data_IF_921602362098
#
_entry.id   IF_921602362098
#
_cell.length_a   1.000
_cell.length_b   1.000
_cell.length_c   1.000
_cell.angle_alpha   90.00
_cell.angle_beta   90.00
_cell.angle_gamma   90.00
#
_symmetry.space_group_name_H-M   'P 1'
#
loop_
_entity.id
_entity.type
_entity.pdbx_description
1 polymer ?
#
# COMPACT_ATOMS: atom_id res chain seq x y z
N UNK A 1 -9.51 2.26 -3.29
CA UNK A 1 -8.24 2.77 -3.04
C UNK A 1 -7.94 3.61 -1.87
N UNK A 2 -8.78 4.05 -1.11
CA UNK A 2 -8.45 4.49 -0.02
C UNK A 2 -7.63 3.91 0.68
N UNK A 3 -7.98 2.54 1.28
CA UNK A 3 -7.03 1.73 1.85
C UNK A 3 -5.67 1.47 1.40
N UNK A 4 -5.34 1.55 0.00
CA UNK A 4 -4.25 1.41 -0.57
C UNK A 4 -3.32 2.69 -0.21
N UNK A 5 -4.02 3.97 -0.32
CA UNK A 5 -2.91 5.25 0.32
C UNK A 5 -2.52 5.22 1.76
N UNK A 6 -3.68 4.71 2.08
CA UNK A 6 -3.42 4.42 3.86
C UNK A 6 -1.95 3.80 4.24
N UNK A 7 -2.08 2.33 3.51
CA UNK A 7 -1.15 1.36 3.35
C UNK A 7 0.19 2.35 3.14
N UNK A 8 0.55 2.84 1.95
CA UNK A 8 1.36 3.42 1.69
C UNK A 8 1.78 5.18 2.69
N UNK A 9 1.16 5.42 3.32
CA UNK A 9 1.39 6.39 4.61
C UNK A 9 1.74 5.95 5.60
N UNK A 10 1.47 4.59 5.87
CA UNK A 10 1.80 3.59 7.46
C UNK A 10 3.05 3.21 6.95
N UNK A 11 3.39 2.88 5.33
CA UNK A 11 4.92 2.20 5.33
C UNK A 11 5.65 3.56 5.06
N UNK A 12 5.71 4.32 4.67
CA UNK A 12 5.85 5.85 4.59
C UNK A 12 6.64 6.04 6.47
N UNK A 13 5.84 6.08 7.38
CA UNK A 13 5.38 6.32 8.48
C UNK A 13 6.13 5.51 9.29
N UNK A 14 6.55 4.00 8.95
CA UNK A 14 7.73 3.19 9.29
C UNK A 14 9.37 3.37 9.08
N UNK A 15 9.27 4.10 7.46
CA UNK A 15 10.68 4.37 7.24
C UNK A 15 10.87 5.83 8.10
N UNK A 16 9.95 6.17 8.16
CA UNK A 16 10.34 7.56 9.11
C UNK A 16 10.77 7.33 10.37
N UNK A 17 9.93 7.01 10.86
CA UNK A 17 9.99 5.89 12.83
C UNK A 17 11.54 5.61 12.75
N UNK A 18 12.16 4.69 12.00
CA UNK A 18 12.92 3.68 11.82
C UNK A 18 14.41 4.44 11.52
N UNK A 19 14.23 5.40 10.68
CA UNK A 19 15.54 6.75 10.61
C UNK A 19 15.71 7.50 11.97
N UNK A 20 14.27 7.60 12.81
CA UNK A 20 14.41 8.61 14.09
C UNK A 20 15.33 7.76 15.36
N UNK A 21 14.42 6.60 15.10
CA UNK A 21 14.89 5.69 16.28
C UNK A 21 15.32 4.31 16.57
N UNK A 22 15.62 4.04 14.93
CA UNK A 22 16.88 2.72 14.90
C UNK A 22 15.58 1.83 14.71
N UNK A 23 16.45 0.97 13.78
CA UNK A 23 15.60 -0.13 13.46
C UNK A 23 15.59 -1.48 14.08
N UNK A 24 16.18 -1.21 15.25
CA UNK A 24 15.96 -2.00 16.02
C UNK A 24 14.73 -1.72 17.69
N UNK A 25 13.91 -0.63 17.32
CA UNK A 25 12.63 -0.22 18.00
C UNK A 25 12.01 -0.54 16.82
N UNK A 26 11.82 0.22 15.86
CA UNK A 26 10.86 0.25 14.53
C UNK A 26 11.25 -1.12 13.47
N UNK A 27 10.77 -1.93 13.11
CA UNK A 27 10.81 -3.05 12.17
C UNK A 27 9.76 -3.55 11.68
N UNK A 28 7.90 -3.50 12.07
CA UNK A 28 7.35 -3.84 11.49
C UNK A 28 6.92 -3.29 10.02
N UNK A 29 6.24 -4.30 9.24
CA UNK A 29 5.69 -4.28 7.64
C UNK A 29 4.26 -4.11 8.00
N UNK A 30 4.22 -3.16 6.83
CA UNK A 30 2.41 -3.30 6.16
C UNK A 30 1.60 -4.05 5.30
N UNK A 31 0.68 -4.72 5.41
CA UNK A 31 0.10 -5.07 4.67
C UNK A 31 -1.12 -4.96 4.34
N UNK A 32 -1.64 -4.75 2.83
CA UNK A 32 -3.31 -4.40 2.70
C UNK A 32 -3.22 -5.69 1.89
N UNK A 33 -5.04 -5.65 1.76
CA UNK A 33 -5.61 -6.35 0.85
C UNK A 33 -6.48 -5.49 -0.12
N UNK A 34 -6.12 -5.98 -1.56
CA UNK A 34 -6.82 -5.25 -2.42
C UNK A 34 -7.55 -5.62 -2.93
N UNK A 35 -9.31 -5.23 -4.18
CA UNK A 35 -9.73 -5.89 -4.78
C UNK A 35 -9.63 -5.09 -5.99
N UNK A 36 -9.76 -5.35 -7.47
CA UNK A 36 -10.05 -4.53 -8.61
C UNK A 36 -10.71 -3.16 -8.63
N UNK A 37 -11.41 -2.98 -7.90
CA UNK A 37 -11.95 -1.64 -7.65
C UNK A 37 -11.62 -0.65 -6.57
N UNK A 38 -10.26 -1.16 -6.05
CA UNK A 38 -9.23 -0.50 -5.01
C UNK A 38 -8.25 0.08 -5.68
N UNK A 39 -8.23 -0.67 -6.96
CA UNK A 39 -6.95 -0.62 -8.27
C UNK A 39 -7.32 0.69 -9.22
N UNK A 40 -8.75 0.29 -9.67
CA UNK A 40 -9.77 1.57 -10.51
C UNK A 40 -9.45 2.73 -10.15
N UNK A 41 -9.75 3.20 -8.96
CA UNK A 41 -9.28 4.28 -8.18
C UNK A 41 -8.20 5.12 -8.76
N UNK A 42 -8.65 6.37 -9.25
CA UNK A 42 -6.95 7.22 -9.33
C UNK A 42 -5.94 7.19 -8.35
N UNK A 43 -6.63 7.49 -6.94
CA UNK A 43 -5.62 7.83 -5.90
C UNK A 43 -4.85 6.34 -5.56
N UNK A 44 -4.98 5.04 -5.97
CA UNK A 44 -4.27 3.90 -5.70
C UNK A 44 -3.12 3.77 -6.83
N UNK A 45 -3.27 4.25 -7.76
CA UNK A 45 -1.87 4.46 -8.61
C UNK A 45 -1.31 5.57 -8.54
N UNK A 46 -1.57 7.16 -7.46
CA UNK A 46 -1.03 7.92 -7.20
C UNK A 46 -0.40 7.36 -5.92
N UNK A 47 -0.61 6.79 -5.11
CA UNK A 47 -0.23 6.12 -3.92
C UNK A 47 0.48 5.13 -4.62
N UNK A 48 0.46 4.04 -5.24
CA UNK A 48 1.62 3.04 -5.76
C UNK A 48 2.73 3.75 -6.37
N UNK A 49 2.53 4.97 -7.46
CA UNK A 49 3.60 5.26 -8.10
C UNK A 49 4.38 6.14 -6.50
N UNK A 50 3.99 6.77 -6.03
CA UNK A 50 4.68 7.05 -4.97
C UNK A 50 5.73 6.48 -4.16
N UNK A 51 4.68 4.57 -3.71
CA UNK A 51 5.59 4.02 -3.22
C UNK A 51 6.84 3.33 -3.50
N UNK A 52 6.75 2.90 -4.74
CA UNK A 52 7.55 2.80 -5.88
C UNK A 52 8.59 4.04 -6.20
N UNK A 53 8.82 5.30 -6.22
CA UNK A 53 9.35 6.10 -6.22
C UNK A 53 10.45 6.17 -4.50
N UNK A 54 10.20 6.00 -3.77
CA UNK A 54 10.56 6.16 -2.20
C UNK A 54 11.13 4.52 -2.12
N UNK A 55 10.91 3.59 -2.92
CA UNK A 55 11.01 2.02 -2.52
C UNK A 55 11.03 1.41 -1.04
N UNK A 56 9.57 1.77 -0.89
CA UNK A 56 9.27 1.61 0.29
C UNK A 56 9.16 -0.41 0.37
N UNK A 57 10.54 -0.90 0.98
CA UNK A 57 10.27 -2.20 0.80
C UNK A 57 9.62 -3.17 1.77
N UNK A 58 8.78 -2.48 2.78
CA UNK A 58 8.01 -3.20 3.58
C UNK A 58 6.96 -3.07 3.72
N UNK A 59 5.93 -2.65 2.44
CA UNK A 59 5.00 -2.62 2.00
C UNK A 59 4.53 -3.51 1.53
N UNK A 60 3.72 -4.45 1.46
CA UNK A 60 3.28 -5.62 1.06
C UNK A 60 1.52 -5.25 0.19
N UNK A 61 1.03 -5.66 -0.85
CA UNK A 61 -0.12 -5.61 -1.42
C UNK A 61 -0.60 -6.76 -1.45
N UNK A 62 -1.53 -7.52 -1.28
CA UNK A 62 -2.11 -8.63 -1.65
C UNK A 62 -3.31 -8.09 -2.15
N UNK A 63 -2.86 -8.37 -4.05
CA UNK A 63 -4.24 -7.95 -4.60
C UNK A 63 -4.96 -9.40 -5.07
N UNK A 64 -6.55 -9.48 -4.58
CA UNK A 64 -7.11 -10.41 -5.04
C UNK A 64 -7.50 -9.69 -6.56
N UNK A 65 -6.65 -10.79 -7.41
CA UNK A 65 -7.37 -10.86 -8.72
C UNK A 65 -8.85 -12.01 -9.13
N UNK A 66 -9.93 -11.50 -8.64
CA UNK A 66 -10.94 -12.70 -9.08
C UNK A 66 -11.96 -12.39 -10.54
N UNK A 67 -11.61 -10.90 -10.84
CA UNK A 67 -11.97 -10.94 -12.07
C UNK A 67 -13.81 -10.25 -11.97
N UNK A 68 -14.56 -9.59 -10.59
CA UNK A 68 -15.32 -9.73 -10.15
C UNK A 68 -15.66 -8.27 -9.68
N UNK A 69 -16.65 -6.96 -9.77
CA UNK A 69 -17.49 -6.18 -9.21
C UNK A 69 -18.59 -6.21 -8.95
N UNK A 70 -19.29 -5.27 -8.66
CA UNK A 70 -20.38 -5.26 -8.22
C UNK A 70 -21.20 -5.33 -9.30
N UNK A 71 -20.93 -4.51 -10.76
CA UNK A 71 -21.87 -4.88 -11.59
C UNK A 71 -21.49 -5.51 -12.61
N UNK A 72 -20.71 -6.11 -12.17
CA UNK A 72 -19.90 -7.79 -13.23
C UNK A 72 -18.30 -7.95 -13.31
N UNK A 73 -18.56 -8.46 -14.74
CA UNK A 73 -16.60 -8.70 -14.43
C UNK A 73 -15.86 -7.38 -14.51
N UNK A 74 -14.67 -7.39 -14.38
CA UNK A 74 -13.17 -6.76 -14.68
C UNK A 74 -12.51 -6.85 -15.78
#
# INVERSE_FOLDING_TARGET
>A
GQGIATAVGMALAERMLAARFGDDLVDHRTWVIAGDGCLMEGVSQEAISLAGHLRLDRLTILFDDNHITIDGPT
#
